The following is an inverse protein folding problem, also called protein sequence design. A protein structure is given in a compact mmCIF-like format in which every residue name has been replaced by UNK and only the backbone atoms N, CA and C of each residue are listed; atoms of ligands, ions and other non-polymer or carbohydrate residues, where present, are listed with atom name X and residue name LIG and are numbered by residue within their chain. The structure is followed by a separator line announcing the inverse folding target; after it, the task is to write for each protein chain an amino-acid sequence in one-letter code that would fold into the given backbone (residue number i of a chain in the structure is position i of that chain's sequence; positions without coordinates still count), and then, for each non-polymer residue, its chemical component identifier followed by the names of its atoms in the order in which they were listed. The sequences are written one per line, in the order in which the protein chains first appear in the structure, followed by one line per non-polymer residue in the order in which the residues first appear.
data_IF_968283384531
#
_entry.id   IF_968283384531
#
_cell.length_a   1.000
_cell.length_b   1.000
_cell.length_c   1.000
_cell.angle_alpha   90.00
_cell.angle_beta   90.00
_cell.angle_gamma   90.00
#
_symmetry.space_group_name_H-M   'P 1'
#
loop_
_entity.id
_entity.type
_entity.pdbx_description
1 polymer ?
#
# COMPACT_ATOMS: atom_id res chain seq x y z
N UNK A 1 -6.59 2.29 1.30
CA UNK A 1 -7.73 3.46 2.02
C UNK A 1 -9.11 2.74 1.87
N UNK A 2 -9.80 2.66 1.04
CA UNK A 2 -11.35 2.15 0.88
C UNK A 2 -11.58 0.88 1.48
N UNK A 3 -10.57 -0.26 1.66
CA UNK A 3 -10.70 -1.21 1.65
C UNK A 3 -10.50 -1.59 3.74
N UNK A 4 -9.81 -0.61 4.15
CA UNK A 4 -9.38 -0.28 5.66
C UNK A 4 -10.77 0.40 6.36
N UNK A 5 -11.20 1.66 5.37
CA UNK A 5 -12.25 1.94 6.14
C UNK A 5 -13.74 1.52 5.86
N UNK A 6 -13.80 0.90 5.03
CA UNK A 6 -15.03 -0.52 4.79
C UNK A 6 -14.89 -1.62 6.15
N UNK A 7 -13.64 -1.68 5.99
CA UNK A 7 -13.12 -3.64 7.01
C UNK A 7 -13.43 -2.66 8.23
N UNK A 8 -13.40 -1.64 8.61
CA UNK A 8 -13.80 -0.84 10.06
C UNK A 8 -15.04 -0.22 10.34
N UNK A 9 -15.71 -0.62 8.99
CA UNK A 9 -17.68 -0.28 9.19
C UNK A 9 -17.54 -1.42 9.23
N UNK A 10 -17.62 -2.57 8.92
CA UNK A 10 -18.05 -3.95 8.87
C UNK A 10 -17.84 -4.41 10.59
N UNK A 11 -16.50 -4.05 11.38
CA UNK A 11 -15.74 -4.45 12.38
C UNK A 11 -16.49 -3.58 13.39
N UNK A 12 -16.84 -2.49 13.12
CA UNK A 12 -17.69 -2.00 14.65
C UNK A 12 -19.33 -2.52 14.56
N UNK A 13 -19.44 -2.46 12.93
CA UNK A 13 -21.42 -2.70 12.84
C UNK A 13 -21.27 -4.50 13.41
N UNK A 14 -20.38 -5.00 13.29
CA UNK A 14 -20.30 -7.14 13.73
C UNK A 14 -20.57 -6.24 15.54
N UNK A 15 -19.24 -5.70 15.98
CA UNK A 15 -19.51 -5.49 17.12
C UNK A 15 -20.79 -4.75 17.84
N UNK A 16 -21.41 -3.69 17.15
CA UNK A 16 -22.55 -3.21 17.67
C UNK A 16 -23.65 -4.29 17.93
N UNK A 17 -23.77 -5.23 16.65
CA UNK A 17 -24.45 -5.71 16.21
C UNK A 17 -24.65 -7.46 17.43
N UNK A 18 -23.46 -7.93 17.65
CA UNK A 18 -22.83 -8.75 19.09
C UNK A 18 -23.24 -8.10 20.30
N UNK A 19 -23.44 -7.19 20.37
CA UNK A 19 -23.74 -6.59 21.82
C UNK A 19 -25.22 -6.89 21.95
N UNK A 20 -26.22 -6.69 21.06
CA UNK A 20 -27.43 -7.30 21.22
C UNK A 20 -27.54 -8.76 21.08
N UNK A 21 -28.55 -9.64 22.31
CA UNK A 21 -28.05 -10.26 22.67
C UNK A 21 -28.12 -11.90 21.89
N UNK A 22 -29.16 -11.32 20.37
CA UNK A 22 -29.31 -12.32 19.59
C UNK A 22 -28.31 -12.20 17.95
N UNK A 23 -27.63 -11.07 18.58
CA UNK A 23 -26.23 -10.47 17.43
C UNK A 23 -25.15 -11.47 17.71
N UNK A 24 -24.42 -12.02 19.03
CA UNK A 24 -23.73 -12.62 18.82
C UNK A 24 -23.44 -13.22 17.83
N UNK A 25 -24.53 -14.20 17.05
CA UNK A 25 -23.99 -15.56 15.59
C UNK A 25 -23.67 -14.68 14.72
N UNK A 26 -24.42 -13.66 14.59
CA UNK A 26 -24.24 -12.93 12.97
C UNK A 26 -23.23 -11.85 12.99
N UNK A 27 -22.79 -11.13 14.38
CA UNK A 27 -22.38 -9.61 14.92
C UNK A 27 -21.09 -10.22 15.06
N UNK A 28 -20.36 -11.41 15.67
CA UNK A 28 -19.11 -11.56 15.76
C UNK A 28 -18.27 -12.25 14.35
N UNK A 29 -18.95 -12.71 13.70
CA UNK A 29 -18.62 -13.33 12.17
C UNK A 29 -18.43 -11.87 11.12
N UNK A 30 -19.19 -11.11 11.28
CA UNK A 30 -19.09 -9.46 10.54
C UNK A 30 -18.31 -8.84 11.11
N UNK A 31 -18.10 -8.69 12.34
CA UNK A 31 -16.97 -8.28 12.73
C UNK A 31 -15.63 -8.66 12.13
N UNK A 32 -15.14 -10.25 12.25
CA UNK A 32 -14.41 -10.73 12.20
C UNK A 32 -13.92 -10.54 10.25
N UNK A 33 -15.25 -10.49 9.53
CA UNK A 33 -14.77 -10.27 8.40
C UNK A 33 -14.58 -8.81 7.88
N UNK A 34 -14.42 -7.93 9.21
CA UNK A 34 -14.49 -6.27 9.16
C UNK A 34 -13.00 -6.54 9.17
N UNK A 35 -12.25 -6.92 10.07
CA UNK A 35 -10.87 -7.49 10.41
C UNK A 35 -10.11 -7.67 9.16
N UNK A 36 -10.96 -9.19 8.62
CA UNK A 36 -9.67 -9.12 7.29
C UNK A 36 -9.71 -8.53 6.40
N UNK A 37 -10.66 -7.84 6.03
CA UNK A 37 -10.95 -6.51 4.75
C UNK A 37 -9.84 -5.40 5.67
N UNK A 38 -9.43 -5.47 6.90
CA UNK A 38 -8.48 -4.63 6.91
C UNK A 38 -7.00 -4.71 6.97
N UNK A 39 -7.24 -5.94 7.22
CA UNK A 39 -5.56 -6.77 7.31
C UNK A 39 -5.28 -6.82 5.64
N UNK A 40 -6.24 -7.14 5.07
CA UNK A 40 -6.09 -6.93 2.99
C UNK A 40 -6.00 -6.22 3.22
N UNK A 41 -6.10 -4.74 3.36
CA UNK A 41 -6.00 -3.41 3.02
C UNK A 41 -4.78 -2.81 3.29
N UNK A 42 -4.58 -3.33 4.87
CA UNK A 42 -2.88 -2.75 5.15
C UNK A 42 -1.82 -3.77 4.11
N UNK A 43 -1.95 -5.28 3.67
CA UNK A 43 -1.27 -6.06 2.81
C UNK A 43 -0.90 -5.05 1.95
N UNK A 44 -2.69 -4.33 0.71
CA UNK A 44 -2.09 -4.09 -0.39
C UNK A 44 -1.21 -2.55 -0.04
N UNK A 45 -1.68 -1.76 1.49
CA UNK A 45 -0.64 -0.56 1.45
C UNK A 45 0.81 -0.68 1.44
N UNK A 46 1.33 -2.60 1.91
CA UNK A 46 2.56 -2.24 1.82
C UNK A 46 3.03 -3.07 0.82
N UNK A 47 2.63 -3.78 -0.39
CA UNK A 47 2.91 -3.81 -1.14
C UNK A 47 3.01 -2.65 -2.33
N UNK A 48 2.43 -1.61 -2.39
CA UNK A 48 2.60 -0.40 -3.06
C UNK A 48 3.47 0.43 -2.49
N UNK A 49 3.95 0.33 -0.72
CA UNK A 49 5.04 0.50 -0.59
C UNK A 49 6.90 0.09 -0.84
N UNK A 50 6.80 -1.20 -0.96
CA UNK A 50 7.79 -1.98 -1.50
C UNK A 50 8.33 -2.23 -3.04
N UNK A 51 6.91 -1.20 -4.12
CA UNK A 51 6.89 -1.06 -5.37
C UNK A 51 7.65 0.75 -5.18
N UNK A 52 7.10 1.26 -4.12
CA UNK A 52 7.64 2.61 -4.53
C UNK A 52 9.36 2.54 -4.28
N UNK A 53 9.30 1.93 -3.41
CA UNK A 53 11.19 1.97 -3.06
C UNK A 53 11.55 1.79 -4.15
N UNK A 54 10.90 0.07 -4.83
CA UNK A 54 12.05 -0.40 -5.69
C UNK A 54 12.04 0.54 -6.76
N UNK A 55 11.50 1.46 -7.21
CA UNK A 55 11.00 2.60 -8.13
C UNK A 55 12.06 3.67 -7.86
N UNK A 56 12.22 4.22 -6.28
CA UNK A 56 13.08 5.06 -5.60
C UNK A 56 14.74 4.73 -6.19
N UNK A 57 14.79 3.25 -5.94
CA UNK A 57 16.09 2.47 -5.57
C UNK A 57 16.26 2.55 -7.60
N UNK A 58 15.69 2.01 -8.25
CA UNK A 58 16.11 2.09 -10.02
C UNK A 58 15.89 3.92 -10.34
N UNK A 59 15.54 4.64 -9.33
CA UNK A 59 15.91 6.26 -10.28
C UNK A 59 17.11 6.25 -9.51
N UNK A 60 17.50 6.08 -8.04
CA UNK A 60 18.63 6.78 -7.81
C UNK A 60 19.87 5.86 -8.67
N UNK A 61 20.21 4.42 -8.91
CA UNK A 61 21.08 3.95 -9.36
C UNK A 61 20.98 4.49 -11.16
N UNK A 62 19.95 4.77 -11.39
CA UNK A 62 20.11 5.05 -13.07
C UNK A 62 20.03 6.86 -13.26
N UNK A 63 19.75 7.54 -12.66
CA UNK A 63 20.03 8.91 -12.81
C UNK A 63 21.08 9.13 -12.99
N UNK A 64 22.53 8.80 -11.93
CA UNK A 64 23.76 8.72 -11.96
C UNK A 64 24.11 8.37 -13.29
N UNK A 65 23.99 7.24 -13.92
CA UNK A 65 24.17 6.84 -14.96
C UNK A 65 23.61 7.53 -16.21
N UNK A 66 22.54 7.98 -16.52
CA UNK A 66 22.16 9.10 -17.29
C UNK A 66 23.27 10.09 -17.26
N UNK A 67 23.61 10.92 -16.11
CA UNK A 67 24.13 12.04 -15.96
C UNK A 67 25.65 11.58 -16.58
N UNK A 68 26.10 10.80 -16.19
CA UNK A 68 27.58 10.70 -16.81
C UNK A 68 27.16 10.62 -18.34
N UNK A 69 26.62 9.89 -18.96
CA UNK A 69 26.16 9.86 -20.71
C UNK A 69 26.27 11.05 -21.23
N UNK A 70 25.35 11.98 -20.55
CA UNK A 70 25.34 13.57 -20.82
C UNK A 70 26.89 13.54 -20.83
N UNK A 71 27.50 13.70 -19.79
CA UNK A 71 28.57 14.22 -19.65
C UNK A 71 29.98 13.91 -20.53
N UNK A 72 29.97 12.66 -20.70
CA UNK A 72 31.32 11.94 -21.57
C UNK A 72 30.35 12.74 -23.18
N UNK A 73 28.80 12.59 -23.25
CA UNK A 73 28.52 13.49 -24.99
C UNK A 73 28.94 14.61 -25.10
N UNK A 74 28.63 15.40 -23.66
CA UNK A 74 28.89 16.85 -24.04
C UNK A 74 30.50 16.96 -24.37
N UNK A 75 31.19 16.35 -23.39
CA UNK A 75 32.88 16.35 -23.24
C UNK A 75 33.42 16.04 -24.99
N UNK A 76 32.72 14.97 -25.67
CA UNK A 76 32.77 14.48 -26.82
C UNK A 76 32.94 15.60 -27.93
N UNK A 77 31.81 16.68 -27.63
CA UNK A 77 31.13 17.80 -28.72
C UNK A 77 32.41 18.95 -28.36
N UNK A 78 33.22 19.00 -27.12
CA UNK A 78 34.29 20.07 -26.78
C UNK A 78 35.52 19.34 -27.34
N UNK A 79 35.57 18.60 -27.48
CA UNK A 79 37.19 17.62 -27.62
C UNK A 79 36.65 17.93 -29.27
N UNK A 80 35.72 17.11 -30.28
CA UNK A 80 35.61 17.14 -31.29
C UNK A 80 34.87 18.54 -32.03
#
# INVERSE_FOLDING_TARGET
MCLMVTGIAFAVLGLLLSLTGIGAVVGLPLAAFGLLLIISGFAGTLIGLAFYLLKLVVMIIFSPVILLFWLVRWLWQIIF
#
